data_IF_967727763148
#
_entry.id   IF_967727763148
#
_cell.length_a   1.000
_cell.length_b   1.000
_cell.length_c   1.000
_cell.angle_alpha   90.00
_cell.angle_beta   90.00
_cell.angle_gamma   90.00
#
_symmetry.space_group_name_H-M   'P 1'
#
loop_
_entity.id
_entity.type
_entity.pdbx_description
1 polymer ?
#
# COMPACT_ATOMS: atom_id res chain seq x y z
N UNK A 1 -19.28 1.62 30.06
CA UNK A 1 -18.33 1.86 29.59
C UNK A 1 -18.46 3.01 28.37
N UNK A 2 -18.09 3.83 28.51
CA UNK A 2 -17.64 5.36 27.16
C UNK A 2 -16.88 4.65 26.06
N UNK A 3 -16.89 4.33 24.58
CA UNK A 3 -15.66 4.11 24.38
C UNK A 3 -15.35 5.17 23.89
N UNK A 4 -14.30 5.49 22.49
CA UNK A 4 -13.76 6.69 21.70
C UNK A 4 -15.24 6.38 20.58
N UNK A 5 -15.72 7.84 20.50
CA UNK A 5 -16.78 7.87 19.40
C UNK A 5 -16.86 7.28 18.34
N UNK A 6 -15.03 7.46 17.42
CA UNK A 6 -14.87 6.46 16.63
C UNK A 6 -15.33 5.57 16.17
N UNK A 7 -15.12 4.40 17.39
CA UNK A 7 -15.21 3.26 17.39
C UNK A 7 -16.79 2.95 17.01
N UNK A 8 -17.30 3.43 17.61
CA UNK A 8 -19.42 3.63 17.07
C UNK A 8 -19.86 4.01 15.73
N UNK A 9 -18.37 4.94 14.90
CA UNK A 9 -19.18 4.94 13.58
C UNK A 9 -18.57 4.46 12.93
N UNK A 10 -17.46 3.48 12.96
CA UNK A 10 -16.29 2.83 12.12
C UNK A 10 -17.87 1.78 11.95
N UNK A 11 -17.88 1.30 10.90
CA UNK A 11 -18.92 0.27 10.20
C UNK A 11 -17.81 -0.89 10.36
N UNK A 12 -18.63 -1.74 10.43
CA UNK A 12 -17.61 -3.05 9.90
C UNK A 12 -16.54 -3.32 8.95
N UNK A 13 -15.50 -3.33 9.42
CA UNK A 13 -14.02 -3.78 8.08
C UNK A 13 -14.71 -4.48 6.58
N UNK A 14 -14.94 -4.04 5.71
CA UNK A 14 -15.51 -5.02 4.51
C UNK A 14 -15.24 -5.96 4.91
N UNK A 15 -13.77 -6.51 4.69
CA UNK A 15 -12.81 -7.48 4.89
C UNK A 15 -13.22 -8.70 5.41
N UNK A 16 -13.85 -8.30 6.89
CA UNK A 16 -14.78 -9.32 7.62
C UNK A 16 -15.70 -9.95 7.54
N UNK A 17 -16.45 -8.98 6.46
CA UNK A 17 -17.39 -9.69 5.62
C UNK A 17 -17.20 -10.76 4.92
N UNK A 18 -16.04 -10.44 4.03
CA UNK A 18 -15.33 -11.40 3.28
C UNK A 18 -15.09 -12.87 3.92
N UNK A 19 -14.26 -12.78 5.20
CA UNK A 19 -14.01 -13.56 5.35
C UNK A 19 -15.39 -14.17 6.29
N UNK A 20 -16.32 -13.58 6.25
CA UNK A 20 -17.66 -14.69 6.86
C UNK A 20 -18.10 -15.31 5.72
N UNK A 21 -18.22 -14.81 4.31
CA UNK A 21 -19.02 -15.62 3.00
C UNK A 21 -17.68 -16.38 2.82
N UNK A 22 -16.24 -16.70 2.99
CA UNK A 22 -15.31 -17.15 2.93
C UNK A 22 -15.55 -18.72 3.78
N UNK A 23 -16.21 -18.78 5.03
CA UNK A 23 -16.32 -19.35 6.19
C UNK A 23 -17.67 -20.29 5.88
N UNK A 24 -18.89 -19.63 5.18
CA UNK A 24 -20.19 -20.26 4.87
C UNK A 24 -19.87 -21.09 3.46
N UNK A 25 -18.90 -20.94 2.43
CA UNK A 25 -18.68 -21.09 1.20
C UNK A 25 -17.87 -22.83 1.93
N UNK A 26 -16.77 -22.49 2.87
CA UNK A 26 -16.13 -23.51 2.79
C UNK A 26 -16.95 -24.74 3.89
N UNK A 27 -17.55 -24.33 4.86
CA UNK A 27 -18.62 -25.46 5.57
C UNK A 27 -19.72 -25.79 4.61
N UNK A 28 -20.06 -25.34 2.95
CA UNK A 28 -20.48 -26.23 2.14
C UNK A 28 -19.66 -26.55 1.21
N UNK A 29 -18.52 -26.87 1.72
CA UNK A 29 -17.68 -28.18 0.41
C UNK A 29 -16.84 -27.21 -0.38
N UNK A 30 -16.75 -25.64 -0.46
CA UNK A 30 -16.50 -25.53 -1.50
C UNK A 30 -14.80 -24.92 -0.91
N UNK A 31 -14.27 -25.49 -1.97
CA UNK A 31 -12.39 -25.21 -2.02
C UNK A 31 -12.18 -24.17 -2.55
N UNK A 32 -11.64 -23.19 -2.07
CA UNK A 32 -11.55 -21.57 -1.91
C UNK A 32 -10.05 -21.24 -3.06
N UNK A 33 -9.95 -20.61 -3.70
CA UNK A 33 -8.82 -19.60 -4.38
C UNK A 33 -8.45 -18.47 -4.08
N UNK A 34 -8.42 -18.16 -2.95
CA UNK A 34 -8.11 -16.51 -2.32
C UNK A 34 -7.46 -15.15 -3.27
N UNK A 35 -8.08 -14.45 -3.88
CA UNK A 35 -7.55 -13.43 -4.31
C UNK A 35 -8.36 -11.78 -3.24
N UNK A 36 -8.89 -12.39 -2.61
CA UNK A 36 -9.82 -11.26 -2.01
C UNK A 36 -8.59 -10.01 -1.36
N UNK A 37 -7.60 -10.51 -0.37
CA UNK A 37 -6.79 -10.15 0.65
C UNK A 37 -5.36 -9.76 -0.32
N UNK A 38 -4.64 -9.09 -0.23
CA UNK A 38 -3.77 -8.39 -0.54
C UNK A 38 -2.32 -8.32 0.25
N UNK A 39 -2.16 -9.72 1.00
CA UNK A 39 -1.14 -10.07 1.62
C UNK A 39 -0.22 -11.36 0.86
N UNK A 40 0.98 -10.85 0.52
CA UNK A 40 2.12 -11.47 -0.35
C UNK A 40 1.52 -12.67 0.46
N UNK A 41 1.34 -14.59 -0.21
CA UNK A 41 2.06 -15.48 0.36
C UNK A 41 3.31 -16.33 -0.25
N UNK A 42 4.23 -15.87 -1.08
CA UNK A 42 5.63 -16.12 -1.88
C UNK A 42 6.44 -16.23 -0.23
N UNK A 43 7.38 -17.25 -0.43
CA UNK A 43 8.02 -17.39 0.51
C UNK A 43 9.39 -16.15 0.86
N UNK A 44 9.67 -15.84 2.14
CA UNK A 44 10.63 -14.74 2.42
C UNK A 44 11.93 -15.33 1.70
N UNK A 45 12.46 -14.65 0.47
CA UNK A 45 13.96 -15.21 0.60
C UNK A 45 14.57 -15.87 1.29
N UNK A 46 15.78 -16.66 1.22
CA UNK A 46 16.12 -18.04 2.11
C UNK A 46 17.13 -16.97 2.96
N UNK A 47 18.13 -16.30 2.64
CA UNK A 47 19.22 -15.21 2.72
C UNK A 47 18.78 -14.38 3.39
N UNK A 48 17.14 -13.83 3.53
CA UNK A 48 16.70 -13.02 4.61
C UNK A 48 16.14 -13.68 5.76
N UNK A 49 15.66 -15.13 5.37
CA UNK A 49 15.58 -15.74 6.98
C UNK A 49 16.57 -16.12 7.87
N UNK A 50 17.75 -16.51 6.75
CA UNK A 50 18.91 -16.60 6.95
C UNK A 50 19.51 -15.68 8.22
N UNK A 51 19.40 -14.28 7.65
CA UNK A 51 20.30 -13.26 8.28
C UNK A 51 19.01 -13.09 9.93
N UNK A 52 17.71 -13.19 9.87
CA UNK A 52 16.98 -12.97 10.99
C UNK A 52 17.24 -14.31 12.13
N UNK A 53 17.48 -15.17 11.77
CA UNK A 53 18.15 -16.48 12.60
C UNK A 53 19.14 -15.76 13.19
N UNK A 54 20.61 -15.60 12.66
CA UNK A 54 21.83 -15.41 12.62
C UNK A 54 21.53 -14.03 13.47
N UNK A 55 20.54 -13.25 13.47
CA UNK A 55 20.09 -11.88 14.10
C UNK A 55 20.16 -11.76 15.74
N UNK A 56 19.43 -13.26 16.22
CA UNK A 56 18.62 -13.68 17.45
C UNK A 56 19.99 -13.44 18.60
N UNK A 57 19.94 -12.82 19.24
CA UNK A 57 20.87 -12.33 20.47
C UNK A 57 20.13 -13.30 21.92
N UNK A 58 21.34 -13.64 22.46
CA UNK A 58 20.42 -14.32 23.86
C UNK A 58 20.50 -13.24 24.57
N UNK A 59 20.43 -11.62 24.51
CA UNK A 59 20.03 -11.12 25.83
C UNK A 59 19.20 -9.64 24.65
N UNK A 60 17.86 -9.41 25.06
CA UNK A 60 17.06 -8.93 24.11
C UNK A 60 17.16 -7.55 24.82
N UNK A 61 17.18 -6.06 23.93
CA UNK A 61 17.12 -4.70 25.20
C UNK A 61 16.18 -4.43 24.10
N UNK A 62 15.85 -2.83 24.50
CA UNK A 62 14.38 -2.37 24.04
C UNK A 62 15.41 -1.86 22.81
N UNK A 63 14.63 -1.98 21.46
CA UNK A 63 14.78 -1.12 20.24
C UNK A 63 14.34 0.32 20.41
N UNK A 64 15.89 1.32 19.41
CA UNK A 64 15.56 2.63 19.67
C UNK A 64 14.52 2.80 18.26
N UNK A 65 13.45 3.72 18.81
CA UNK A 65 12.48 3.88 17.89
C UNK A 65 12.79 4.88 16.65
N UNK A 66 14.05 5.51 16.45
CA UNK A 66 14.77 6.43 15.54
C UNK A 66 15.38 4.63 14.75
N UNK A 67 15.27 3.09 15.04
CA UNK A 67 16.27 2.67 14.15
C UNK A 67 17.63 2.35 14.20
N UNK A 68 18.03 1.44 13.96
CA UNK A 68 19.77 1.34 13.57
C UNK A 68 20.24 2.12 12.67
N UNK A 69 21.47 2.25 12.63
CA UNK A 69 21.97 3.80 11.86
C UNK A 69 22.57 2.57 10.36
N UNK A 70 22.37 1.68 10.64
CA UNK A 70 22.87 0.51 9.79
C UNK A 70 21.80 0.43 8.42
N UNK A 71 20.67 0.31 9.44
CA UNK A 71 19.54 -0.27 8.37
C UNK A 71 19.02 1.44 7.72
N UNK A 72 18.91 2.55 8.24
CA UNK A 72 19.16 3.70 7.61
C UNK A 72 19.85 4.26 6.69
N UNK A 73 20.81 3.43 6.42
CA UNK A 73 22.29 3.52 5.85
C UNK A 73 22.00 3.02 4.50
N UNK A 74 21.11 1.15 4.84
CA UNK A 74 21.05 0.38 4.05
C UNK A 74 19.64 0.61 3.00
N UNK A 75 18.89 1.43 3.60
CA UNK A 75 17.86 2.59 2.90
C UNK A 75 17.92 3.69 2.23
N UNK A 76 19.02 4.20 2.85
CA UNK A 76 19.63 5.12 1.68
C UNK A 76 20.60 4.88 0.45
N UNK A 77 21.31 3.72 0.72
CA UNK A 77 22.10 3.22 -0.77
C UNK A 77 20.79 2.55 -1.32
N UNK A 78 19.71 2.37 -0.88
CA UNK A 78 18.57 1.53 -1.94
C UNK A 78 17.90 2.76 -2.91
N UNK A 79 17.81 3.90 -1.93
CA UNK A 79 17.01 4.78 -2.95
C UNK A 79 18.16 5.32 -3.53
N UNK A 80 19.64 5.93 -3.72
CA UNK A 80 20.35 6.23 -4.62
C UNK A 80 20.23 4.83 -5.53
N UNK A 81 20.52 3.51 -5.56
CA UNK A 81 20.22 2.91 -6.84
C UNK A 81 19.22 2.74 -7.29
N UNK A 82 17.97 3.00 -6.72
CA UNK A 82 16.77 2.69 -7.42
C UNK A 82 16.29 3.82 -8.19
N UNK A 83 16.64 5.57 -7.96
CA UNK A 83 16.16 6.57 -8.16
C UNK A 83 17.07 7.51 -8.72
N UNK A 84 18.37 7.20 -8.84
CA UNK A 84 18.83 7.58 -10.11
C UNK A 84 19.93 8.45 -9.07
N UNK A 85 20.85 8.38 -8.02
CA UNK A 85 21.31 9.03 -7.42
C UNK A 85 20.74 9.62 -6.39
N UNK A 86 19.48 9.92 -5.88
CA UNK A 86 18.96 10.50 -4.91
C UNK A 86 19.59 10.39 -3.57
N UNK A 87 20.74 11.43 -3.25
CA UNK A 87 21.09 10.94 -1.73
C UNK A 87 20.52 11.30 -0.20
N UNK A 88 19.92 10.63 0.70
CA UNK A 88 19.06 11.10 1.40
C UNK A 88 20.38 10.75 3.12
N UNK A 89 20.67 11.88 3.35
CA UNK A 89 20.90 12.07 4.86
C UNK A 89 20.46 10.93 5.68
N UNK A 90 20.80 9.25 6.03
CA UNK A 90 20.58 8.53 6.96
C UNK A 90 20.23 9.11 8.20
N UNK A 91 20.73 10.48 9.42
CA UNK A 91 20.27 10.92 10.51
C UNK A 91 19.41 11.86 10.19
N UNK A 92 19.05 12.34 9.34
CA UNK A 92 18.03 13.54 9.43
C UNK A 92 16.74 13.28 8.32
N UNK A 93 16.82 12.35 7.52
CA UNK A 93 15.91 12.42 6.35
C UNK A 93 15.10 10.88 6.21
N UNK A 94 15.65 10.20 7.62
CA UNK A 94 15.23 8.63 7.27
C UNK A 94 15.08 7.73 8.36
N UNK A 95 13.65 7.30 8.95
CA UNK A 95 13.56 6.22 10.01
C UNK A 95 12.67 5.39 9.49
N UNK A 96 13.20 4.24 10.50
CA UNK A 96 12.29 3.01 9.87
C UNK A 96 11.10 2.61 10.60
N UNK A 97 10.19 1.87 9.94
CA UNK A 97 9.03 1.66 10.64
C UNK A 97 8.21 0.41 10.66
N UNK A 98 7.33 0.39 11.68
CA UNK A 98 6.92 -1.24 11.62
C UNK A 98 5.93 -1.25 10.34
N UNK A 99 6.61 -1.72 9.00
CA UNK A 99 5.89 -1.79 7.96
C UNK A 99 5.49 -0.16 7.48
N UNK A 100 4.80 0.10 5.98
CA UNK A 100 4.36 1.60 5.99
C UNK A 100 2.88 1.65 6.60
N UNK A 101 2.39 0.83 7.33
CA UNK A 101 0.66 0.98 7.62
C UNK A 101 0.99 1.85 8.96
N UNK A 102 1.85 1.40 10.04
CA UNK A 102 2.25 2.09 11.43
C UNK A 102 2.43 3.63 10.67
N UNK A 103 2.67 4.13 9.95
CA UNK A 103 3.50 5.28 10.11
C UNK A 103 2.09 5.99 9.04
N UNK A 104 1.57 5.41 8.53
CA UNK A 104 0.33 5.94 7.25
C UNK A 104 -1.27 5.91 8.60
N UNK A 105 -1.10 5.15 9.54
CA UNK A 105 -2.39 5.41 10.73
C UNK A 105 -1.66 6.46 11.34
N UNK A 106 -0.50 6.98 12.06
CA UNK A 106 -0.24 7.90 12.66
C UNK A 106 0.19 9.35 12.32
N UNK A 107 0.53 9.48 11.34
CA UNK A 107 1.04 10.71 10.48
C UNK A 107 -0.49 11.93 10.98
N UNK A 108 -1.48 11.41 11.38
CA UNK A 108 -2.47 12.22 11.07
C UNK A 108 -2.29 13.17 12.98
N UNK A 109 -2.05 12.09 13.51
CA UNK A 109 -1.67 12.95 14.55
C UNK A 109 0.08 13.06 14.94
N UNK A 110 1.08 13.75 13.97
CA UNK A 110 2.20 14.25 13.94
C UNK A 110 2.26 15.63 12.93
N UNK A 111 1.28 15.64 12.29
CA UNK A 111 1.23 16.66 11.62
C UNK A 111 -0.60 17.64 12.06
N UNK A 112 -0.40 19.22 11.44
CA UNK A 112 -1.19 19.95 12.52
C UNK A 112 -2.75 19.99 11.19
N UNK A 113 -2.80 20.94 10.99
CA UNK A 113 -4.46 21.13 10.28
C UNK A 113 -5.60 20.42 10.91
N UNK A 114 -6.65 20.66 10.13
CA UNK A 114 -8.26 20.59 10.71
C UNK A 114 -8.87 18.67 9.71
N UNK A 115 -8.12 18.96 8.77
CA UNK A 115 -8.83 17.84 7.57
C UNK A 115 -7.76 17.06 7.15
N UNK A 116 -7.65 15.84 6.39
CA UNK A 116 -6.61 14.99 6.18
C UNK A 116 -6.99 14.63 5.34
N UNK A 117 -6.84 14.74 3.28
CA UNK A 117 -7.11 14.31 1.92
C UNK A 117 -6.37 13.51 1.76
N UNK A 118 -7.51 12.18 1.47
CA UNK A 118 -7.68 10.39 1.25
C UNK A 118 -7.81 10.70 -0.45
N UNK A 119 -7.13 9.64 -1.16
CA UNK A 119 -7.41 9.30 -2.67
C UNK A 119 -8.76 8.02 -2.44
N UNK A 120 -9.84 8.27 -2.92
CA UNK A 120 -10.79 7.17 -3.38
C UNK A 120 -11.17 6.75 -4.52
N UNK A 121 -11.05 5.67 -5.26
CA UNK A 121 -11.09 4.47 -4.66
C UNK A 121 -9.47 4.27 -4.10
N UNK A 122 -8.75 3.96 -2.45
CA UNK A 122 -8.06 3.57 -2.01
C UNK A 122 -7.86 3.16 -0.20
N UNK A 123 -6.75 3.03 -0.09
CA UNK A 123 -6.03 2.36 1.26
C UNK A 123 -6.78 3.02 2.34
N UNK A 124 -8.07 2.42 2.90
CA UNK A 124 -8.68 3.27 3.69
C UNK A 124 -7.76 3.75 5.16
N UNK A 125 -6.56 3.44 5.62
CA UNK A 125 -5.80 3.67 7.04
C UNK A 125 -5.54 5.06 7.29
N UNK A 126 -5.72 5.82 5.77
CA UNK A 126 -4.96 7.00 5.92
C UNK A 126 -6.17 7.39 6.55
N UNK A 127 -7.42 7.40 6.20
CA UNK A 127 -8.96 8.01 6.78
C UNK A 127 -9.13 7.64 7.81
N UNK A 128 -8.65 6.38 8.39
CA UNK A 128 -9.24 6.03 9.80
C UNK A 128 -8.03 6.91 11.06
N UNK A 129 -6.78 6.98 10.65
CA UNK A 129 -5.67 7.59 11.05
C UNK A 129 -6.17 9.11 11.24
N UNK A 130 -6.56 9.75 10.61
CA UNK A 130 -7.07 10.92 10.56
C UNK A 130 -8.53 11.07 11.49
N UNK A 131 -9.62 10.19 11.18
CA UNK A 131 -10.61 9.96 12.56
C UNK A 131 -9.90 9.69 13.84
N UNK A 132 -9.25 8.82 14.17
CA UNK A 132 -8.80 8.95 15.88
C UNK A 132 -7.90 9.84 15.95
N UNK A 133 -7.55 10.50 15.16
CA UNK A 133 -6.77 11.85 15.30
C UNK A 133 -7.65 13.21 15.54
N UNK A 134 -9.11 12.79 15.45
CA UNK A 134 -9.96 13.90 15.48
C UNK A 134 -10.16 14.96 14.58
N UNK A 135 -9.84 14.34 13.22
CA UNK A 135 -9.49 15.21 11.71
C UNK A 135 -10.76 14.78 10.98
N UNK A 136 -11.02 15.63 10.12
CA UNK A 136 -12.23 15.40 9.07
C UNK A 136 -11.06 14.78 8.14
N UNK A 137 -11.76 13.73 7.28
CA UNK A 137 -11.61 13.74 6.19
C UNK A 137 -12.43 14.43 4.82
N UNK A 138 -11.16 14.23 3.86
CA UNK A 138 -11.52 14.89 2.70
C UNK A 138 -11.45 13.72 1.56
N UNK A 139 -12.29 13.31 1.13
CA UNK A 139 -12.16 12.22 -0.18
C UNK A 139 -12.17 13.33 -1.33
N UNK A 140 -10.95 12.63 -2.65
CA UNK A 140 -10.45 12.45 -3.31
C UNK A 140 -10.76 11.98 -4.56
N UNK A 141 -11.54 11.78 -5.27
CA UNK A 141 -11.67 11.24 -6.99
C UNK A 141 -10.47 10.44 -7.42
N UNK A 142 -10.36 9.47 -7.68
CA UNK A 142 -9.66 9.31 -8.61
C UNK A 142 -10.74 9.14 -10.03
N UNK A 143 -10.16 9.65 -10.72
CA UNK A 143 -11.12 9.83 -12.27
C UNK A 143 -10.49 8.38 -12.97
N UNK A 144 -11.48 7.46 -13.46
CA UNK A 144 -11.17 6.46 -13.69
C UNK A 144 -10.84 6.58 -15.05
N UNK A 145 -11.56 7.87 -15.91
CA UNK A 145 -10.99 7.97 -17.04
C UNK A 145 -9.96 8.97 -17.39
N UNK A 146 -9.04 9.44 -16.29
CA UNK A 146 -7.96 9.50 -16.14
C UNK A 146 -6.85 8.55 -15.72
N UNK A 147 -7.56 7.71 -15.97
CA UNK A 147 -6.84 6.30 -15.57
C UNK A 147 -6.29 6.06 -14.17
N UNK A 148 -7.34 6.82 -13.23
CA UNK A 148 -7.62 6.41 -11.58
C UNK A 148 -6.55 7.66 -11.04
N UNK A 149 -6.50 8.65 -11.32
CA UNK A 149 -5.45 9.71 -10.92
C UNK A 149 -6.13 11.43 -10.65
N UNK A 150 -6.15 11.73 -9.15
CA UNK A 150 -6.61 12.53 -8.64
C UNK A 150 -6.80 13.93 -9.46
N UNK A 151 -7.65 14.87 -10.16
CA UNK A 151 -7.77 15.88 -10.42
C UNK A 151 -7.64 16.85 -8.86
N UNK A 152 -5.93 17.42 -9.14
CA UNK A 152 -5.20 18.29 -7.84
C UNK A 152 -6.23 19.75 -8.00
N UNK A 153 -6.08 20.14 -9.73
CA UNK A 153 -6.64 21.40 -9.44
C UNK A 153 -7.92 21.92 -9.70
N UNK A 154 -8.87 20.56 -9.72
CA UNK A 154 -10.32 21.14 -9.23
C UNK A 154 -10.62 21.09 -8.03
N UNK A 155 -9.25 20.98 -6.80
CA UNK A 155 -9.29 21.47 -5.23
C UNK A 155 -9.62 22.92 -5.05
N UNK A 156 -10.57 23.35 -4.30
CA UNK A 156 -10.63 24.87 -4.19
C UNK A 156 -10.00 24.97 -3.11
N UNK A 157 -9.51 26.29 -2.95
CA UNK A 157 -8.93 26.98 -2.29
C UNK A 157 -8.93 26.67 -0.59
N UNK A 158 -10.28 26.89 -0.15
CA UNK A 158 -11.12 26.36 1.12
C UNK A 158 -10.68 25.14 1.63
N UNK A 159 -10.84 23.90 0.36
CA UNK A 159 -10.54 22.93 1.03
C UNK A 159 -9.12 22.99 1.48
N UNK A 160 -8.13 23.78 0.01
CA UNK A 160 -6.21 23.20 0.44
C UNK A 160 -6.30 23.64 1.67
N UNK A 161 -6.89 25.25 1.77
CA UNK A 161 -6.26 25.78 3.20
C UNK A 161 -6.41 25.00 4.83
N UNK A 162 -7.86 24.43 5.11
CA UNK A 162 -8.14 22.94 5.98
C UNK A 162 -7.02 21.94 6.23
N UNK A 163 -6.41 21.53 4.91
CA UNK A 163 -5.73 20.45 5.09
C UNK A 163 -4.69 20.49 5.38
N UNK A 164 -4.18 19.72 6.39
CA UNK A 164 -2.46 19.21 7.27
C UNK A 164 -2.01 18.47 6.52
N UNK A 165 -2.84 17.30 5.89
CA UNK A 165 -2.09 16.08 5.19
C UNK A 165 -2.73 15.88 3.94
N UNK A 166 -2.04 15.38 2.75
CA UNK A 166 -2.65 14.77 1.79
C UNK A 166 -2.02 13.40 1.61
N UNK A 167 -3.01 12.36 1.41
CA UNK A 167 -2.02 10.83 1.17
C UNK A 167 -2.54 10.84 -0.33
N UNK A 168 -0.91 10.15 -1.15
CA UNK A 168 -1.36 9.80 -2.41
C UNK A 168 -0.76 8.32 -2.17
N UNK A 169 -1.11 7.22 -2.41
CA UNK A 169 -0.55 5.92 -2.59
C UNK A 169 -0.67 6.02 -4.46
N UNK A 170 0.38 5.47 -4.42
CA UNK A 170 0.86 5.53 -6.12
C UNK A 170 2.16 4.53 -5.88
N UNK A 171 2.35 3.55 -6.60
CA UNK A 171 1.58 2.32 -7.21
C UNK A 171 -0.21 2.19 -6.86
N UNK A 172 -0.76 2.56 -6.69
CA UNK A 172 -2.43 2.55 -6.14
C UNK A 172 -2.98 1.21 -5.88
N UNK A 173 -3.12 1.38 -4.61
CA UNK A 173 -4.21 0.38 -4.07
C UNK A 173 -5.55 0.65 -3.78
N UNK A 174 -6.45 0.37 -4.73
CA UNK A 174 -6.51 -1.44 -5.37
C UNK A 174 -6.19 -0.91 -6.87
N UNK A 175 -6.53 0.12 -7.56
CA UNK A 175 -6.44 0.30 -8.76
C UNK A 175 -5.20 -0.07 -9.86
N UNK A 176 -4.00 -0.19 -9.35
CA UNK A 176 -2.38 0.05 -10.25
C UNK A 176 -2.09 1.04 -10.99
N UNK A 177 -2.92 1.82 -10.67
CA UNK A 177 -2.42 3.10 -11.14
C UNK A 177 -0.94 3.40 -10.88
N UNK A 178 -0.07 4.70 -11.45
CA UNK A 178 0.85 5.15 -11.10
C UNK A 178 0.79 6.40 -11.69
N UNK A 179 1.80 7.35 -10.72
CA UNK A 179 1.48 8.88 -10.52
C UNK A 179 2.90 9.28 -11.43
N UNK A 180 2.89 10.17 -12.06
CA UNK A 180 3.74 10.58 -13.09
C UNK A 180 4.25 11.92 -11.99
N UNK A 181 5.90 12.21 -12.30
CA UNK A 181 7.14 12.86 -11.62
C UNK A 181 6.18 14.72 -11.90
N UNK A 182 5.19 14.98 -12.45
CA UNK A 182 4.64 16.31 -12.85
C UNK A 182 3.59 16.08 -11.67
N UNK A 183 2.61 15.09 -11.94
CA UNK A 183 1.65 14.77 -10.93
C UNK A 183 2.13 15.21 -9.26
N UNK A 184 3.52 14.60 -9.24
CA UNK A 184 4.32 14.68 -7.76
C UNK A 184 4.70 16.28 -7.31
N UNK A 185 5.29 16.58 -8.47
CA UNK A 185 5.47 17.98 -8.66
C UNK A 185 4.40 18.96 -8.11
N UNK A 186 3.45 18.75 -9.31
CA UNK A 186 2.01 19.13 -8.84
C UNK A 186 1.52 19.30 -6.99
N UNK A 187 1.30 18.44 -6.66
CA UNK A 187 1.27 18.07 -5.70
C UNK A 187 1.68 18.97 -4.18
N UNK A 188 3.42 18.36 -4.41
CA UNK A 188 3.94 19.49 -3.56
C UNK A 188 4.21 20.52 -3.73
N UNK A 189 4.28 20.98 -5.08
CA UNK A 189 3.84 22.80 -4.78
C UNK A 189 2.47 22.91 -3.86
N UNK A 190 1.79 22.29 -4.02
CA UNK A 190 0.20 22.92 -3.56
C UNK A 190 0.39 23.02 -1.68
N UNK A 191 1.20 21.27 -1.42
CA UNK A 191 1.85 21.46 0.07
C UNK A 191 2.44 22.63 0.44
N UNK A 192 3.17 23.01 -0.40
CA UNK A 192 4.16 24.20 0.15
C UNK A 192 3.48 25.60 -0.11
N UNK A 193 2.54 25.50 -1.42
CA UNK A 193 1.71 26.81 -0.92
C UNK A 193 0.51 27.12 -0.10
N UNK A 194 -0.18 25.66 0.58
CA UNK A 194 -1.33 25.89 1.45
C UNK A 194 -0.68 24.65 2.83
N UNK A 195 0.90 24.99 2.81
CA UNK A 195 1.36 24.49 4.35
C UNK A 195 0.49 23.71 4.49
N UNK A 196 0.58 22.50 3.75
CA UNK A 196 -0.15 21.04 4.05
C UNK A 196 1.20 20.00 4.09
N UNK A 197 1.10 18.94 4.55
CA UNK A 197 1.97 17.84 4.29
C UNK A 197 1.66 16.66 3.05
N UNK A 198 2.62 16.39 2.39
CA UNK A 198 2.31 15.41 0.97
C UNK A 198 2.71 14.45 1.41
N UNK A 199 2.04 13.30 1.86
CA UNK A 199 2.45 11.84 2.33
C UNK A 199 2.16 10.96 1.17
N UNK A 200 3.53 10.10 0.62
CA UNK A 200 3.13 9.52 -0.45
C UNK A 200 3.75 8.09 0.01
N UNK A 201 2.09 7.00 0.30
CA UNK A 201 2.68 5.74 0.33
C UNK A 201 3.06 5.00 -1.09
N UNK A 202 4.19 4.55 -1.47
CA UNK A 202 5.02 4.10 -2.13
C UNK A 202 5.25 2.10 -1.84
N UNK A 203 4.56 1.83 -1.10
CA UNK A 203 4.66 0.50 -0.45
C UNK A 203 4.31 -0.85 -1.80
N UNK A 204 4.18 -0.21 -3.45
CA UNK A 204 4.20 -0.77 -4.26
C UNK A 204 5.11 -0.17 -5.33
N UNK A 205 6.31 0.69 -5.25
CA UNK A 205 6.78 0.91 -6.21
C UNK A 205 7.53 0.18 -6.85
N UNK A 206 8.22 -0.81 -6.21
CA UNK A 206 9.08 -1.95 -6.63
C UNK A 206 8.06 -3.31 -7.37
N UNK A 207 6.66 -3.09 -7.78
CA UNK A 207 5.68 -3.99 -8.38
C UNK A 207 5.33 -3.30 -9.78
N UNK A 208 5.79 -4.11 -10.90
CA UNK A 208 5.17 -3.57 -12.07
C UNK A 208 4.93 -4.35 -13.62
N UNK A 209 4.20 -4.30 -13.91
CA UNK A 209 3.74 -5.40 -15.10
C UNK A 209 4.56 -5.34 -16.39
N UNK A 210 4.55 -3.78 -17.14
CA UNK A 210 4.48 -3.50 -17.91
C UNK A 210 5.11 -1.77 -18.08
N UNK A 211 5.74 -1.54 -18.65
CA UNK A 211 6.38 0.21 -19.02
C UNK A 211 7.52 -0.12 -18.50
N UNK A 212 7.54 1.10 -17.40
CA UNK A 212 8.55 1.86 -16.80
C UNK A 212 8.32 1.68 -15.47
N UNK A 213 9.39 1.70 -14.18
CA UNK A 213 9.37 1.34 -13.52
C UNK A 213 9.15 2.78 -12.40
N UNK A 214 7.84 2.27 -11.36
CA UNK A 214 7.22 3.59 -10.90
C UNK A 214 8.28 4.63 -10.40
N UNK A 215 7.94 6.24 -10.93
CA UNK A 215 8.44 6.95 -9.66
C UNK A 215 8.57 7.69 -8.70
N UNK A 216 9.23 7.85 -7.72
CA UNK A 216 9.34 8.37 -6.39
C UNK A 216 9.04 10.02 -5.92
N UNK A 217 8.24 10.13 -5.19
CA UNK A 217 8.46 11.75 -4.61
C UNK A 217 9.56 12.18 -4.15
N UNK A 218 10.45 11.23 -3.87
CA UNK A 218 12.01 11.35 -3.18
C UNK A 218 12.76 12.21 -4.51
N UNK A 219 12.34 11.88 -5.91
CA UNK A 219 13.30 12.45 -6.84
C UNK A 219 13.05 13.94 -7.45
N UNK A 220 11.77 14.13 -6.23
CA UNK A 220 11.67 15.74 -6.23
C UNK A 220 12.84 16.65 -5.64
N UNK A 221 12.78 17.72 -6.97
CA UNK A 221 14.09 18.53 -6.73
C UNK A 221 13.98 18.99 -5.15
N UNK A 222 12.55 19.80 -4.76
CA UNK A 222 12.49 20.31 -3.27
C UNK A 222 11.06 19.01 -2.49
N UNK A 223 11.41 18.88 -1.92
CA UNK A 223 10.49 17.89 -0.94
C UNK A 223 10.54 18.75 0.39
N UNK A 224 10.36 20.33 0.56
CA UNK A 224 9.60 20.70 1.73
C UNK A 224 8.43 20.16 1.74
N UNK A 225 7.99 19.66 3.01
CA UNK A 225 6.51 19.02 3.27
C UNK A 225 6.45 17.82 2.76
N UNK A 226 7.28 17.16 1.90
CA UNK A 226 6.95 15.64 1.64
C UNK A 226 7.77 14.72 2.04
N UNK A 227 6.92 13.74 2.51
CA UNK A 227 7.72 12.62 3.20
C UNK A 227 6.95 11.55 2.14
N UNK A 228 7.90 9.91 1.96
CA UNK A 228 7.54 9.36 0.76
C UNK A 228 7.49 7.70 2.43
N UNK A 229 6.51 6.90 2.60
CA UNK A 229 6.40 5.70 3.29
C UNK A 229 6.94 4.50 2.02
N UNK A 230 7.84 3.41 2.43
CA UNK A 230 7.92 2.21 1.75
C UNK A 230 7.70 1.18 3.02
N UNK A 231 8.18 -0.15 2.25
CA UNK A 231 7.96 -0.95 2.94
C UNK A 231 8.61 -2.75 2.08
N UNK A 232 9.12 -3.15 2.99
CA UNK A 232 9.37 -4.79 2.37
C UNK A 232 8.61 -5.75 2.22
N UNK A 233 7.10 -5.61 2.81
CA UNK A 233 6.15 -6.26 2.73
C UNK A 233 5.98 -7.11 1.38
N UNK A 234 5.78 -5.71 0.45
CA UNK A 234 5.70 -6.40 -1.16
C UNK A 234 6.46 -6.48 -1.85
N UNK A 235 7.61 -6.16 -1.86
CA UNK A 235 8.56 -6.21 -2.31
C UNK A 235 9.81 -7.23 -2.14
N UNK A 236 9.80 -8.02 -0.82
CA UNK A 236 10.55 -8.99 -0.20
C UNK A 236 10.05 -9.79 0.06
N UNK A 237 9.03 -10.10 0.07
CA UNK A 237 7.45 -11.10 0.75
C UNK A 237 7.49 -11.14 2.33
N UNK A 238 8.08 -9.82 3.05
CA UNK A 238 8.09 -9.95 4.58
C UNK A 238 6.77 -9.20 5.30
N UNK A 239 5.70 -9.41 4.82
CA UNK A 239 4.52 -9.07 5.32
C UNK A 239 4.60 -8.99 7.15
N UNK A 240 4.80 -10.54 7.48
CA UNK A 240 4.62 -10.67 8.97
C UNK A 240 6.03 -10.00 9.88
N UNK A 241 7.20 -9.86 8.85
CA UNK A 241 8.40 -8.79 9.37
C UNK A 241 7.94 -7.42 10.47
N UNK A 242 7.32 -7.22 9.24
CA UNK A 242 6.72 -5.53 9.76
C UNK A 242 8.00 -4.41 9.26
N UNK A 243 8.68 -4.39 8.41
CA UNK A 243 9.50 -3.80 8.30
C UNK A 243 9.43 -2.40 6.89
N UNK A 244 9.13 -1.49 7.44
CA UNK A 244 9.39 -0.40 5.99
C UNK A 244 10.35 1.01 6.26
N UNK A 245 9.84 1.91 6.05
CA UNK A 245 10.47 3.73 6.44
C UNK A 245 9.60 4.74 6.27
N UNK A 246 9.85 5.58 6.86
CA UNK A 246 9.43 7.38 6.15
C UNK A 246 10.64 7.92 5.66
N UNK A 247 10.78 8.19 4.55
CA UNK A 247 11.95 9.35 4.24
C UNK A 247 11.45 10.50 3.81
N UNK A 248 12.15 11.79 3.63
CA UNK A 248 12.21 13.19 3.28
C UNK A 248 12.22 14.15 3.98
N UNK A 249 10.82 15.23 4.00
CA UNK A 249 11.70 16.24 5.08
C UNK A 249 12.04 16.27 6.15
N UNK A 250 13.47 17.07 6.42
CA UNK A 250 14.35 16.43 7.70
C UNK A 250 13.09 16.75 9.36
N UNK A 251 12.21 17.58 8.83
CA UNK A 251 11.61 18.73 10.04
C UNK A 251 10.05 17.54 10.72
N UNK A 252 9.61 16.83 9.64
CA UNK A 252 8.55 15.88 9.56
C UNK A 252 9.24 14.15 10.37
N UNK A 253 10.34 14.44 9.82
CA UNK A 253 11.38 12.92 10.23
C UNK A 253 11.90 12.89 11.66
N UNK A 254 12.24 14.34 11.74
CA UNK A 254 12.20 14.70 13.38
C UNK A 254 11.17 14.70 14.05
N UNK A 255 9.94 14.87 13.50
CA UNK A 255 8.73 15.18 14.55
C UNK A 255 8.14 13.54 14.68
N UNK A 256 8.17 12.82 13.68
CA UNK A 256 7.98 11.13 13.51
C UNK A 256 9.12 10.84 15.04
N UNK A 257 10.36 10.81 14.83
CA UNK A 257 11.16 10.37 15.86
C UNK A 257 10.57 10.95 17.50
N UNK A 258 10.33 12.19 17.46
CA UNK A 258 9.89 12.71 18.47
C UNK A 258 8.62 11.99 18.99
N UNK A 259 7.90 11.40 18.29
CA UNK A 259 6.67 11.15 18.59
C UNK A 259 6.29 9.78 18.84
N UNK A 260 7.34 8.72 18.38
CA UNK A 260 6.86 7.01 18.13
C UNK A 260 7.67 6.57 19.40
N UNK A 261 8.30 7.01 20.02
CA UNK A 261 8.56 6.57 21.66
C UNK A 261 7.39 6.47 22.53
N UNK A 262 6.78 7.95 22.20
CA UNK A 262 5.34 8.05 23.19
C UNK A 262 4.12 6.78 22.86
N UNK A 263 4.58 6.46 21.79
CA UNK A 263 3.51 5.16 21.53
C UNK A 263 3.82 3.75 21.49
N UNK A 264 4.68 3.66 21.74
CA UNK A 264 5.82 2.43 21.40
C UNK A 264 6.14 1.99 20.48
N UNK A 265 5.89 2.77 19.40
CA UNK A 265 6.76 2.33 18.28
C UNK A 265 7.94 2.15 18.06
N UNK A 266 8.67 0.52 18.17
CA UNK A 266 10.06 0.53 17.90
C UNK A 266 10.48 -0.94 17.42
N UNK A 267 11.03 -0.59 15.61
CA UNK A 267 11.05 -2.06 15.25
C UNK A 267 12.19 -2.88 15.64
N UNK A 268 12.16 -4.06 16.29
CA UNK A 268 12.57 -5.11 16.31
C UNK A 268 14.20 -5.20 16.01
N UNK A 269 15.38 -5.30 16.58
CA UNK A 269 16.72 -5.00 15.82
C UNK A 269 16.74 -6.41 15.02
N UNK A 270 16.76 -7.33 15.45
CA UNK A 270 16.36 -8.88 14.84
C UNK A 270 15.57 -8.36 13.22
N UNK A 271 15.15 -8.10 13.12
CA UNK A 271 14.18 -7.55 12.28
C UNK A 271 15.17 -6.26 11.60
N UNK A 272 15.30 -5.54 11.97
CA UNK A 272 16.27 -4.48 11.29
C UNK A 272 17.15 -4.99 10.86
N UNK A 273 17.79 -6.25 11.75
CA UNK A 273 19.30 -6.41 10.45
C UNK A 273 18.76 -7.38 9.30
N UNK A 274 17.75 -7.96 9.68
CA UNK A 274 17.30 -8.73 8.49
C UNK A 274 17.08 -7.85 7.23
N UNK A 275 16.65 -6.70 7.58
CA UNK A 275 16.15 -6.22 6.67
C UNK A 275 16.91 -5.21 6.05
N UNK A 276 17.93 -5.23 6.36
CA UNK A 276 19.74 -4.60 6.13
C UNK A 276 19.88 -5.81 4.67
N UNK A 277 19.95 -6.62 5.09
CA UNK A 277 19.51 -8.17 3.84
C UNK A 277 18.88 -7.77 2.56
N UNK A 278 17.85 -7.42 2.83
CA UNK A 278 16.49 -7.18 1.97
C UNK A 278 16.82 -5.97 0.74
N UNK A 279 17.04 -4.81 1.71
CA UNK A 279 17.02 -3.33 1.32
C UNK A 279 18.40 -3.54 0.37
N UNK A 280 19.67 -4.12 0.84
CA UNK A 280 20.87 -4.53 -0.24
C UNK A 280 21.13 -5.10 -1.34
N UNK A 281 19.58 -5.93 -1.87
CA UNK A 281 19.28 -7.14 -3.14
C UNK A 281 18.60 -6.47 -3.24
N UNK A 282 18.42 -6.48 -4.74
CA UNK A 282 17.85 -6.52 -5.88
C UNK A 282 17.06 -7.37 -6.49
N UNK A 283 17.76 -7.67 -6.73
CA UNK A 283 18.00 -9.61 -7.54
C UNK A 283 16.68 -10.31 -7.13
N UNK A 284 16.69 -10.69 -5.98
CA UNK A 284 15.01 -11.37 -5.61
C UNK A 284 14.12 -10.64 -5.59
N UNK A 285 14.21 -9.29 -5.99
CA UNK A 285 12.92 -8.63 -6.19
C UNK A 285 12.54 -8.50 -7.63
N UNK A 286 13.02 -8.63 -8.32
CA UNK A 286 13.23 -9.02 -10.12
C UNK A 286 12.65 -10.40 -10.15
N UNK A 287 12.98 -11.64 -9.38
CA UNK A 287 12.12 -12.67 -8.71
C UNK A 287 10.61 -13.07 -8.43
N UNK A 288 10.51 -11.31 -7.43
CA UNK A 288 8.65 -11.69 -7.01
C UNK A 288 8.53 -11.27 -8.35
N UNK A 289 8.72 -9.82 -8.56
CA UNK A 289 8.07 -9.52 -10.17
C UNK A 289 8.11 -10.69 -11.24
N UNK A 290 8.68 -11.15 -11.11
CA UNK A 290 8.34 -12.17 -12.63
C UNK A 290 7.81 -12.96 -12.43
N UNK A 291 7.23 -13.56 -10.86
CA UNK A 291 6.64 -14.17 -10.53
C UNK A 291 4.61 -13.93 -10.12
N UNK A 292 4.93 -12.29 -9.76
CA UNK A 292 3.21 -12.02 -10.07
C UNK A 292 3.42 -11.58 -12.03
N UNK A 293 4.08 -11.79 -12.29
CA UNK A 293 3.99 -11.72 -14.06
C UNK A 293 3.46 -12.84 -14.39
N UNK A 294 4.08 -13.96 -13.72
CA UNK A 294 3.66 -15.30 -14.38
C UNK A 294 1.96 -15.21 -14.17
N UNK A 295 1.69 -14.63 -12.79
CA UNK A 295 0.20 -15.33 -12.13
C UNK A 295 -0.93 -14.54 -12.98
N UNK A 296 -0.37 -12.91 -13.48
CA UNK A 296 -1.21 -12.16 -14.34
C UNK A 296 -1.40 -13.45 -15.42
N UNK A 297 -0.69 -13.78 -16.08
CA UNK A 297 -0.17 -14.15 -17.54
C UNK A 297 -1.47 -15.71 -17.30
N UNK A 298 -1.32 -16.04 -16.37
CA UNK A 298 -2.16 -17.65 -16.43
C UNK A 298 -3.33 -16.84 -15.98
N UNK A 299 -4.06 -16.14 -15.24
CA UNK A 299 -5.21 -15.20 -14.64
C UNK A 299 -6.10 -14.67 -15.94
N UNK A 300 -5.59 -13.32 -16.09
CA UNK A 300 -5.99 -12.31 -17.11
C UNK A 300 -6.55 -12.80 -18.44
N UNK A 301 -6.19 -13.70 -19.04
CA UNK A 301 -6.76 -14.03 -20.75
C UNK A 301 -8.21 -14.80 -20.02
N UNK A 302 -8.13 -15.90 -18.57
CA UNK A 302 -9.54 -16.32 -18.78
C UNK A 302 -10.74 -15.47 -17.67
N UNK A 303 -9.97 -14.01 -17.43
CA UNK A 303 -11.10 -12.97 -16.56
C UNK A 303 -11.59 -12.48 -18.07
N UNK A 304 -10.79 -12.25 -19.21
CA UNK A 304 -11.63 -11.42 -20.21
C UNK A 304 -12.30 -12.31 -20.97
N UNK A 305 -11.82 -13.44 -21.01
CA UNK A 305 -12.92 -14.64 -21.95
C UNK A 305 -14.11 -14.71 -21.43
N UNK A 306 -14.47 -14.25 -19.65
CA UNK A 306 -15.44 -14.46 -19.02
C UNK A 306 -16.12 -13.30 -18.65
N UNK A 307 -15.67 -12.22 -19.41
CA UNK A 307 -16.16 -10.78 -19.61
C UNK A 307 -16.20 -9.75 -19.07
N UNK A 308 -14.78 -10.03 -17.91
CA UNK A 308 -14.02 -8.26 -17.61
C UNK A 308 -13.20 -7.94 -18.45
N UNK A 309 -13.09 -6.54 -17.92
CA UNK A 309 -12.49 -5.41 -18.53
C UNK A 309 -11.07 -5.02 -17.40
N UNK A 310 -10.17 -4.99 -18.18
CA UNK A 310 -8.90 -3.83 -17.30
C UNK A 310 -9.23 -2.54 -17.44
N UNK A 311 -9.56 -2.27 -16.23
CA UNK A 311 -9.54 -0.93 -15.69
C UNK A 311 -8.48 -0.44 -14.89
N UNK A 312 -7.39 -1.38 -14.65
CA UNK A 312 -6.17 -0.82 -13.82
C UNK A 312 -5.15 -0.22 -14.80
N UNK A 313 -4.04 -0.19 -13.48
CA UNK A 313 -2.76 0.35 -14.82
C UNK A 313 -1.62 -0.74 -14.32
N UNK A 314 -0.70 -0.23 -15.08
CA UNK A 314 0.67 -0.97 -15.43
C UNK A 314 1.02 -1.84 -13.63
N UNK A 315 1.14 -1.60 -12.63
CA UNK A 315 1.89 -1.97 -11.40
C UNK A 315 1.12 -2.41 -10.19
N UNK A 316 1.80 -2.95 -9.23
CA UNK A 316 1.24 -3.13 -8.14
C UNK A 316 0.72 -5.15 -7.90
N UNK A 317 0.86 -5.73 -7.58
CA UNK A 317 -0.09 -7.12 -7.79
C UNK A 317 -1.34 -7.47 -7.51
N UNK A 318 -1.90 -5.98 -8.24
CA UNK A 318 -3.52 -6.54 -8.54
C UNK A 318 -3.75 -6.33 -9.53
N UNK A 319 -5.32 -7.42 -10.39
CA UNK A 319 -5.77 -6.85 -11.13
C UNK A 319 -6.84 -5.97 -10.90
N UNK A 320 -6.93 -4.84 -11.49
CA UNK A 320 -8.56 -4.19 -11.22
C UNK A 320 -9.28 -4.08 -12.39
N UNK A 321 -10.60 -4.91 -12.04
CA UNK A 321 -11.22 -5.94 -13.48
C UNK A 321 -12.67 -4.68 -13.38
N UNK A 322 -13.37 -4.23 -13.93
CA UNK A 322 -14.61 -3.62 -14.44
C UNK A 322 -15.39 -4.83 -14.61
N UNK A 323 -16.34 -5.22 -13.96
CA UNK A 323 -17.39 -6.58 -13.61
C UNK A 323 -17.97 -6.85 -15.20
N UNK A 324 -18.27 -7.69 -15.77
CA UNK A 324 -19.13 -7.83 -16.92
C UNK A 324 -20.67 -7.38 -17.19
N UNK A 325 -20.75 -6.87 -17.97
CA UNK A 325 -22.10 -6.55 -18.03
C UNK A 325 -22.97 -5.52 -17.37
N UNK A 326 -22.23 -4.38 -16.44
CA UNK A 326 -22.56 -4.05 -15.40
C UNK A 326 -22.75 -4.47 -14.51
N UNK A 327 -22.54 -6.17 -13.96
CA UNK A 327 -23.44 -6.41 -13.40
C UNK A 327 -22.44 -5.78 -11.55
N UNK A 328 -23.30 -5.82 -10.52
CA UNK A 328 -22.90 -5.16 -9.36
C UNK A 328 -21.81 -6.09 -8.75
N UNK A 329 -20.89 -5.32 -8.05
CA UNK A 329 -19.76 -5.71 -8.11
C UNK A 329 -19.63 -6.69 -6.41
N UNK A 330 -20.58 -6.50 -5.65
CA UNK A 330 -20.86 -7.46 -4.76
C UNK A 330 -21.76 -8.71 -5.00
N UNK A 331 -22.51 -8.80 -5.83
CA UNK A 331 -23.50 -9.60 -6.57
C UNK A 331 -22.27 -10.83 -7.08
N UNK A 332 -21.41 -9.96 -8.15
CA UNK A 332 -20.08 -10.55 -9.25
C UNK A 332 -19.11 -11.66 -7.98
N UNK A 333 -18.79 -11.11 -6.80
CA UNK A 333 -17.80 -11.68 -5.96
C UNK A 333 -18.69 -12.25 -5.31
N UNK A 334 -19.92 -12.13 -5.25
CA UNK A 334 -20.42 -13.64 -4.51
C UNK A 334 -20.85 -14.79 -5.57
N UNK A 335 -20.94 -13.96 -7.05
CA UNK A 335 -21.10 -15.40 -8.25
C UNK A 335 -19.81 -16.43 -8.48
N UNK A 336 -18.74 -15.40 -8.53
CA UNK A 336 -17.21 -16.29 -8.08
C UNK A 336 -17.18 -16.89 -6.93
N UNK A 337 -17.87 -16.53 -5.63
CA UNK A 337 -17.51 -17.21 -4.57
C UNK A 337 -18.41 -18.73 -4.88
N UNK A 338 -19.48 -19.35 -5.44
CA UNK A 338 -19.63 -20.24 -5.75
C UNK A 338 -18.85 -21.31 -6.87
N UNK A 339 -18.39 -20.60 -7.24
CA UNK A 339 -17.31 -20.86 -8.21
C UNK A 339 -15.77 -21.21 -7.56
N UNK A 340 -15.84 -20.90 -6.03
CA UNK A 340 -14.70 -21.19 -5.58
C UNK A 340 -13.40 -20.30 -5.65
N UNK A 341 -13.67 -19.12 -6.18
CA UNK A 341 -13.25 -17.59 -6.53
C UNK A 341 -13.11 -16.33 -5.48
N UNK A 342 -12.48 -16.17 -4.97
CA UNK A 342 -12.79 -14.78 -4.01
C UNK A 342 -11.96 -13.85 -4.36
N UNK A 343 -12.71 -12.78 -4.48
CA UNK A 343 -12.16 -11.58 -5.15
C UNK A 343 -12.45 -10.46 -4.06
N UNK A 344 -12.34 -9.31 -4.17
CA UNK A 344 -12.84 -7.78 -3.02
C UNK A 344 -13.43 -7.65 -3.96
N UNK A 345 -15.04 -7.00 -3.52
CA UNK A 345 -15.78 -5.95 -4.09
C UNK A 345 -15.04 -4.52 -4.43
N UNK A 346 -15.19 -4.06 -5.33
CA UNK A 346 -14.42 -2.38 -5.06
C UNK A 346 -14.82 -1.32 -4.51
N UNK A 347 -16.55 -1.70 -4.30
CA UNK A 347 -16.97 -0.79 -3.03
C UNK A 347 -16.32 -0.81 -1.66
N UNK A 348 -15.38 -1.74 -1.33
CA UNK A 348 -14.98 -1.94 -0.60
C UNK A 348 -13.36 -0.81 -0.11
N UNK A 349 -13.52 -0.40 -1.44
CA UNK A 349 -12.39 0.78 -1.56
C UNK A 349 -12.85 2.23 -1.25
N UNK A 350 -13.70 2.32 -1.37
CA UNK A 350 -14.80 3.65 -0.88
C UNK A 350 -15.06 3.61 -2.24
N UNK A 351 -15.64 5.37 -2.56
CA UNK A 351 -16.71 5.73 -3.77
C UNK A 351 -15.53 5.76 -5.07
N UNK A 352 -16.27 5.27 -6.18
CA UNK A 352 -15.71 5.16 -7.44
C UNK A 352 -15.06 3.41 -7.78
N UNK A 353 -14.99 3.11 -6.42
CA UNK A 353 -15.11 1.36 -6.91
C UNK A 353 -16.03 0.63 -7.33
N UNK A 354 -17.52 1.19 -7.07
CA UNK A 354 -18.35 0.29 -7.46
C UNK A 354 -18.54 -0.30 -9.29
N UNK A 355 -19.15 -0.75 -9.13
CA UNK A 355 -18.72 -2.21 -10.72
C UNK A 355 -17.52 -2.63 -11.16
N UNK A 356 -16.46 -2.44 -9.78
CA UNK A 356 -15.37 -3.32 -10.22
C UNK A 356 -15.15 -4.14 -9.08
N UNK A 357 -14.19 -4.86 -9.65
CA UNK A 357 -13.64 -6.26 -8.68
C UNK A 357 -12.16 -6.19 -8.63
N UNK A 358 -11.11 -6.25 -7.58
CA UNK A 358 -10.16 -6.91 -7.22
C UNK A 358 -9.57 -7.81 -7.23
N UNK A 359 -8.35 -8.31 -7.99
CA UNK A 359 -7.92 -9.90 -7.35
C UNK A 359 -6.46 -9.66 -7.47
N UNK A 360 -6.12 -9.92 -6.15
CA UNK A 360 -4.87 -9.77 -5.43
C UNK A 360 -4.48 -11.26 -6.16
N UNK A 361 -2.84 -11.39 -6.57
CA UNK A 361 -2.27 -12.15 -7.17
C UNK A 361 -1.56 -13.31 -6.12
N UNK A 362 -2.02 -13.21 -4.65
CA UNK A 362 -1.33 -14.11 -3.71
C UNK A 362 -1.35 -15.94 -3.92
N UNK A 363 -2.56 -16.09 -4.54
CA UNK A 363 -2.46 -17.72 -5.00
C UNK A 363 -0.91 -18.15 -5.83
N UNK A 364 -1.10 -19.53 -5.72
CA UNK A 364 0.37 -19.53 -5.90
C UNK A 364 -0.13 -19.82 -7.97
N UNK A 365 0.53 -19.76 -8.74
CA UNK A 365 0.94 -20.51 -10.12
C UNK A 365 -0.24 -20.90 -10.63
N UNK A 366 -0.41 -22.55 -10.23
CA UNK A 366 -1.26 -23.64 -10.12
C UNK A 366 -2.45 -23.10 -9.57
N UNK A 367 -2.87 -22.39 -8.66
CA UNK A 367 -3.79 -21.68 -7.91
C UNK A 367 -4.49 -21.36 -9.48
N UNK A 368 -3.44 -20.08 -9.54
CA UNK A 368 -4.30 -19.09 -10.60
C UNK A 368 -4.90 -19.74 -11.97
N UNK A 369 -3.79 -20.96 -12.18
CA UNK A 369 -4.37 -21.54 -13.30
C UNK A 369 -5.32 -22.36 -13.00
N UNK A 370 -5.70 -23.12 -12.05
CA UNK A 370 -7.07 -23.51 -11.71
C UNK A 370 -8.35 -22.54 -11.46
N UNK A 371 -7.75 -21.49 -11.18
CA UNK A 371 -9.23 -20.21 -10.94
C UNK A 371 -9.14 -19.91 -12.42
N UNK A 372 -8.36 -20.11 -13.37
CA UNK A 372 -8.72 -19.56 -14.71
C UNK A 372 -9.76 -20.90 -15.24
N UNK A 373 -9.55 -21.96 -14.81
CA UNK A 373 -10.47 -23.16 -15.56
C UNK A 373 -11.75 -22.79 -14.89
N UNK A 374 -11.42 -22.38 -13.32
CA UNK A 374 -13.25 -22.64 -12.47
C UNK A 374 -14.16 -20.92 -13.08
N UNK A 375 -13.33 -20.25 -13.90
CA UNK A 375 -14.25 -18.96 -14.29
C UNK A 375 -15.03 -19.52 -15.02
N UNK A 376 -16.84 -19.06 -14.84
CA UNK A 376 -17.47 -19.45 -16.02
C UNK A 376 -17.67 -18.88 -17.54
N UNK A 377 -17.99 -18.87 -18.23
CA UNK A 377 -17.76 -18.73 -19.31
C UNK A 377 -19.10 -17.16 -19.29
N UNK A 378 -18.58 -16.21 -20.29
CA UNK A 378 -19.42 -14.90 -19.87
C UNK A 378 -20.61 -15.26 -21.30
#
# INVERSE_FOLDING_TARGET
VRLNPVLETLGTYPFVRLDEAKRVATARGIELIDFGVGEPREETPEFIRAALAASLAPVSTYPKAEGLPALREAIARWVTRRFGGIALDRDTEIVPTLGSKEAVFHMAEVVGGVAVGVTVPGYPVGARGALFAGREVVEIALDPTAGFLPDLDALDSATLSRLGLLWLNFPNNPTGSVASLELLERAAALAREHDFVLACDEAYSELWFSGHAPVSALQLADRTNVVVLNTLSKRSSMPGYRSGFVAGDPRLIAALKKYRPNVGVAPQEFVQLASIAAWDDDKHVEEVRARYREKRDLLWPALQAAGFRDAGGPATFFLWCKTPDGEDDEACAVRLLEHGIVCAPGSFFGPGGAGHVRFALVPTPEACAEAARRLPAG
#
